data_IF_703431462844
#
_entry.id   IF_703431462844
#
_cell.length_a   1.000
_cell.length_b   1.000
_cell.length_c   1.000
_cell.angle_alpha   90.00
_cell.angle_beta   90.00
_cell.angle_gamma   90.00
#
_symmetry.space_group_name_H-M   'P 1'
#
loop_
_entity.id
_entity.type
_entity.pdbx_description
1 polymer ?
#
# COMPACT_ATOMS: atom_id res chain seq x y z
N UNK A 1 -8.99 -24.18 1.21
CA UNK A 1 -10.21 -23.12 -0.06
C UNK A 1 -9.38 -23.18 -1.22
N UNK A 2 -9.95 -23.20 -1.80
CA UNK A 2 -9.52 -22.53 -3.52
C UNK A 2 -9.30 -21.37 -3.58
N UNK A 3 -8.33 -20.62 -4.02
CA UNK A 3 -8.63 -19.53 -4.77
C UNK A 3 -8.41 -19.20 -6.49
N UNK A 4 -8.93 -18.14 -6.68
CA UNK A 4 -9.43 -18.24 -8.10
C UNK A 4 -8.13 -17.57 -8.36
N UNK A 5 -7.75 -17.83 -9.98
CA UNK A 5 -6.52 -17.22 -10.46
C UNK A 5 -6.91 -15.86 -10.65
N UNK A 6 -7.82 -15.44 -11.15
CA UNK A 6 -7.77 -13.25 -10.99
C UNK A 6 -7.24 -13.19 -9.61
N UNK A 7 -7.75 -13.57 -8.95
CA UNK A 7 -8.17 -12.76 -7.41
C UNK A 7 -6.69 -13.36 -7.04
N UNK A 8 -6.14 -14.41 -6.70
CA UNK A 8 -4.74 -14.77 -6.27
C UNK A 8 -3.22 -13.84 -7.24
N UNK A 9 -3.51 -13.90 -8.68
CA UNK A 9 -3.05 -12.89 -9.54
C UNK A 9 -3.15 -11.73 -9.01
N UNK A 10 -4.11 -10.55 -8.59
CA UNK A 10 -4.45 -9.21 -8.53
C UNK A 10 -3.90 -8.89 -6.93
N UNK A 11 -4.29 -10.33 -5.72
CA UNK A 11 -3.36 -9.66 -4.69
C UNK A 11 -1.70 -10.36 -4.79
N UNK A 12 -1.39 -11.01 -5.85
CA UNK A 12 0.05 -11.19 -5.96
C UNK A 12 0.62 -9.68 -6.17
N UNK A 13 0.19 -8.93 -7.32
CA UNK A 13 0.05 -7.65 -7.99
C UNK A 13 0.30 -6.67 -6.90
N UNK A 14 -0.38 -6.75 -5.94
CA UNK A 14 -0.99 -5.75 -5.03
C UNK A 14 0.39 -5.74 -4.11
N UNK A 15 0.57 -7.47 -3.66
CA UNK A 15 1.29 -7.30 -2.81
C UNK A 15 3.03 -6.98 -3.59
N UNK A 16 3.44 -7.46 -4.43
CA UNK A 16 4.51 -6.63 -5.27
C UNK A 16 4.49 -5.19 -4.77
N UNK A 17 3.42 -5.06 -5.31
CA UNK A 17 3.60 -2.87 -5.03
C UNK A 17 3.73 -2.94 -3.73
N UNK A 18 3.09 -3.43 -2.73
CA UNK A 18 3.13 -3.28 -1.48
C UNK A 18 5.05 -3.13 -0.70
N UNK A 19 5.21 -4.62 -1.63
CA UNK A 19 7.02 -4.56 -1.41
C UNK A 19 7.78 -3.86 -2.30
N UNK A 20 7.39 -2.83 -2.70
CA UNK A 20 8.42 -2.02 -3.89
C UNK A 20 8.19 -0.90 -3.43
N UNK A 21 6.99 -0.04 -1.97
CA UNK A 21 6.53 0.84 -1.68
C UNK A 21 7.52 1.08 -0.68
N UNK A 22 7.88 -0.24 0.42
CA UNK A 22 8.17 -0.17 0.98
C UNK A 22 9.78 0.67 1.31
N UNK A 23 10.54 0.36 0.57
CA UNK A 23 12.19 0.60 0.06
C UNK A 23 11.73 2.60 -0.55
N UNK A 24 10.88 2.59 -1.10
CA UNK A 24 10.81 3.92 -1.44
C UNK A 24 10.36 5.18 -0.43
N UNK A 25 9.33 4.79 0.72
CA UNK A 25 9.31 5.13 1.97
C UNK A 25 9.77 5.52 2.39
N UNK A 26 10.90 4.14 3.01
CA UNK A 26 11.98 4.22 4.01
C UNK A 26 12.95 5.76 3.24
N UNK A 27 13.46 5.40 2.04
CA UNK A 27 14.22 6.29 1.25
C UNK A 27 13.73 7.80 1.55
N UNK A 28 12.27 7.95 1.19
CA UNK A 28 12.04 9.39 1.62
C UNK A 28 12.45 9.56 2.99
N UNK A 29 11.75 8.79 4.06
CA UNK A 29 11.81 9.18 5.41
C UNK A 29 13.54 9.60 5.68
N UNK A 30 14.38 8.95 5.46
CA UNK A 30 16.20 9.14 5.12
C UNK A 30 16.09 10.47 4.73
N UNK A 31 16.15 10.98 3.30
CA UNK A 31 16.41 11.61 2.22
C UNK A 31 15.68 13.04 2.12
N UNK A 32 14.43 13.33 3.12
CA UNK A 32 14.14 14.18 3.33
C UNK A 32 14.64 15.65 4.08
N UNK A 33 14.81 16.39 3.11
CA UNK A 33 15.32 17.55 3.79
C UNK A 33 14.46 18.39 4.82
N UNK A 34 13.23 18.25 4.39
CA UNK A 34 12.16 18.53 5.66
C UNK A 34 12.82 17.31 6.96
N UNK A 35 12.64 17.91 8.16
CA UNK A 35 13.01 17.07 9.56
C UNK A 35 11.34 17.01 9.96
N UNK A 36 10.46 17.41 9.52
CA UNK A 36 9.12 16.95 9.93
C UNK A 36 7.86 16.35 9.00
N UNK A 37 8.67 16.14 7.88
CA UNK A 37 8.40 14.87 7.12
C UNK A 37 8.26 13.21 7.61
N UNK A 38 9.54 12.77 8.43
CA UNK A 38 9.75 11.82 8.67
C UNK A 38 8.35 11.09 9.62
N UNK A 39 7.34 11.78 10.37
CA UNK A 39 6.31 11.14 11.19
C UNK A 39 5.14 10.89 10.01
N UNK A 40 5.33 11.50 9.25
CA UNK A 40 4.08 11.70 7.91
C UNK A 40 4.64 9.98 7.21
N UNK A 41 5.85 9.96 7.04
CA UNK A 41 5.98 9.11 6.16
C UNK A 41 6.13 7.60 6.84
N UNK A 42 6.39 7.43 8.64
CA UNK A 42 6.72 6.66 9.59
C UNK A 42 5.00 5.75 9.37
N UNK A 43 4.15 6.01 9.35
CA UNK A 43 2.53 5.53 9.75
C UNK A 43 2.43 4.90 8.71
N UNK A 44 3.08 5.13 7.37
CA UNK A 44 2.36 4.92 6.09
C UNK A 44 3.63 3.54 6.03
N UNK A 45 4.99 3.80 6.42
CA UNK A 45 5.81 2.82 6.40
C UNK A 45 5.03 1.41 7.21
N UNK A 46 4.72 1.68 8.36
CA UNK A 46 3.78 1.18 9.31
C UNK A 46 3.12 0.16 9.15
N UNK A 47 2.06 1.16 8.21
CA UNK A 47 0.83 0.32 7.29
C UNK A 47 1.11 -0.79 6.13
N UNK A 48 1.69 -0.21 5.34
CA UNK A 48 3.03 -0.96 4.43
C UNK A 48 3.25 -2.40 5.14
N UNK A 49 3.91 -2.27 6.10
CA UNK A 49 4.44 -3.53 6.89
C UNK A 49 3.37 -4.16 7.50
N UNK A 50 2.24 -3.77 7.78
CA UNK A 50 1.17 -4.46 8.59
C UNK A 50 0.44 -5.20 7.12
N UNK A 51 0.32 -4.72 6.41
CA UNK A 51 -0.45 -5.18 5.38
C UNK A 51 0.49 -6.21 4.65
N UNK A 52 1.81 -6.23 4.63
CA UNK A 52 2.89 -6.88 4.03
C UNK A 52 2.81 -8.56 4.43
N UNK A 53 2.80 -8.28 6.07
CA UNK A 53 2.56 -9.16 7.06
C UNK A 53 0.84 -10.00 7.37
N UNK A 54 0.05 -9.78 7.24
CA UNK A 54 -1.25 -9.77 7.01
C UNK A 54 -1.14 -10.30 5.52
N UNK A 55 -0.90 -10.20 4.38
CA UNK A 55 -0.76 -11.07 3.19
C UNK A 55 0.07 -12.21 3.11
N UNK A 56 1.38 -11.81 4.05
CA UNK A 56 2.06 -13.37 4.07
C UNK A 56 1.31 -14.36 5.07
N UNK A 57 0.78 -14.02 5.72
CA UNK A 57 0.10 -15.07 6.79
C UNK A 57 -1.06 -15.81 5.98
N UNK A 58 -1.88 -14.90 4.88
CA UNK A 58 -2.44 -15.45 4.04
C UNK A 58 -1.69 -16.29 3.15
N UNK A 59 -0.96 -16.07 2.28
CA UNK A 59 -0.47 -17.02 1.72
C UNK A 59 0.40 -18.34 2.14
N UNK A 60 0.68 -17.78 3.56
CA UNK A 60 1.60 -19.37 3.49
C UNK A 60 0.57 -20.43 4.59
N UNK A 61 -1.10 -20.03 4.55
CA UNK A 61 -2.15 -21.11 4.89
C UNK A 61 -2.05 -22.27 4.57
N UNK A 62 -1.67 -23.40 5.04
CA UNK A 62 -1.24 -24.72 4.43
C UNK A 62 -2.46 -25.13 4.12
N UNK A 63 -3.83 -24.79 4.23
CA UNK A 63 -5.65 -25.28 3.56
C UNK A 63 -5.62 -24.26 2.46
N UNK A 64 -4.68 -23.48 2.00
CA UNK A 64 -5.26 -22.90 1.21
C UNK A 64 -4.41 -23.22 -0.43
N UNK A 65 -5.00 -23.70 -1.27
CA UNK A 65 -4.68 -24.00 -2.57
C UNK A 65 -4.75 -22.86 -3.29
N UNK A 66 -3.74 -22.36 -3.66
CA UNK A 66 -2.99 -21.52 -4.54
C UNK A 66 -2.85 -22.09 -6.08
N UNK A 67 -3.82 -21.02 -7.14
CA UNK A 67 -3.14 -21.50 -8.24
C UNK A 67 -1.96 -21.36 -8.47
N UNK A 68 -1.27 -21.75 -9.85
CA UNK A 68 -0.02 -21.71 -10.35
C UNK A 68 -0.63 -20.06 -11.03
N UNK A 69 0.60 -18.96 -11.30
CA UNK A 69 0.55 -17.64 -11.89
C UNK A 69 2.15 -17.58 -12.19
N UNK A 70 2.21 -17.48 -13.09
CA UNK A 70 3.76 -16.89 -13.69
C UNK A 70 4.18 -15.66 -12.98
N UNK A 71 5.50 -15.68 -12.53
CA UNK A 71 6.05 -14.59 -11.66
C UNK A 71 5.70 -13.40 -12.80
N UNK A 72 5.99 -13.20 -14.08
CA UNK A 72 5.87 -12.51 -15.57
C UNK A 72 4.56 -11.98 -14.91
N UNK A 73 3.28 -12.67 -14.63
CA UNK A 73 2.06 -12.01 -14.80
C UNK A 73 1.69 -11.58 -13.55
N UNK A 74 2.96 -11.45 -13.14
CA UNK A 74 2.37 -10.68 -10.90
C UNK A 74 3.14 -9.66 -10.93
N UNK A 75 4.12 -9.26 -12.15
CA UNK A 75 4.78 -7.61 -12.04
C UNK A 75 3.59 -6.45 -11.91
N UNK A 76 3.81 -5.87 -10.76
CA UNK A 76 3.90 -4.43 -11.12
C UNK A 76 4.09 -3.57 -11.94
N UNK A 77 2.99 -2.75 -12.76
CA UNK A 77 3.76 -2.28 -14.22
C UNK A 77 3.98 -0.77 -13.23
N UNK A 78 3.18 -0.27 -12.21
CA UNK A 78 3.65 1.10 -11.80
C UNK A 78 3.74 0.68 -10.18
N UNK A 79 4.54 1.54 -9.12
CA UNK A 79 4.94 1.14 -7.73
C UNK A 79 3.89 2.49 -7.56
N UNK A 80 3.76 2.23 -5.92
CA UNK A 80 3.58 4.07 -4.93
C UNK A 80 4.44 3.92 -4.69
N UNK A 81 4.73 5.73 -4.56
CA UNK A 81 5.62 6.40 -3.66
C UNK A 81 7.21 6.89 -4.10
N UNK A 82 6.92 5.90 -5.84
CA UNK A 82 8.10 6.15 -6.66
C UNK A 82 8.24 7.22 -7.39
N UNK A 83 7.55 8.19 -7.20
CA UNK A 83 7.54 9.52 -7.62
C UNK A 83 8.93 10.01 -7.20
N UNK A 84 9.81 10.81 -8.17
CA UNK A 84 10.66 11.53 -7.82
C UNK A 84 10.78 12.90 -7.36
N UNK A 85 9.21 13.66 -7.40
CA UNK A 85 9.07 15.09 -7.11
C UNK A 85 8.75 14.65 -5.59
N UNK A 86 8.17 13.78 -5.10
CA UNK A 86 8.60 13.59 -3.30
C UNK A 86 9.90 13.77 -3.11
N UNK A 87 10.74 14.20 -3.51
CA UNK A 87 11.91 13.74 -2.77
C UNK A 87 12.06 15.84 -2.90
N UNK A 88 11.50 16.58 -3.80
CA UNK A 88 12.26 18.17 -4.22
C UNK A 88 11.13 19.07 -3.42
N UNK A 89 9.87 18.51 -2.84
CA UNK A 89 9.05 19.27 -2.74
C UNK A 89 9.78 20.27 -1.75
N UNK A 90 8.84 21.90 -2.32
CA UNK A 90 9.27 23.13 -1.74
C UNK A 90 8.91 23.29 -0.29
N UNK A 91 7.72 23.01 0.07
CA UNK A 91 6.85 22.82 1.46
C UNK A 91 6.51 21.76 1.76
N UNK A 92 6.09 21.57 3.36
CA UNK A 92 5.70 20.71 4.01
C UNK A 92 3.84 20.26 3.29
N UNK A 93 3.28 21.20 3.05
CA UNK A 93 1.92 21.29 2.73
C UNK A 93 2.04 20.50 1.27
N UNK A 94 3.00 21.03 0.31
CA UNK A 94 3.23 20.05 -0.89
C UNK A 94 3.98 18.38 -0.93
N UNK A 95 4.61 18.71 0.27
CA UNK A 95 5.16 16.87 0.55
C UNK A 95 3.88 16.21 0.96
N UNK A 96 2.73 16.72 1.73
CA UNK A 96 1.96 16.24 2.13
C UNK A 96 0.93 15.65 1.40
N UNK A 97 0.30 16.82 0.30
CA UNK A 97 -0.48 16.63 -0.86
C UNK A 97 -0.12 15.62 -1.76
N UNK A 98 1.10 15.16 -1.69
CA UNK A 98 1.45 14.72 -2.70
C UNK A 98 1.83 13.12 -2.28
N UNK A 99 2.10 12.99 -0.74
CA UNK A 99 1.52 11.62 -0.04
C UNK A 99 0.43 11.01 -0.12
N UNK A 100 -0.55 12.20 0.18
CA UNK A 100 -1.94 12.04 0.05
C UNK A 100 -2.28 11.38 -1.77
N UNK A 101 -1.83 11.91 -2.61
CA UNK A 101 -2.02 11.65 -3.96
C UNK A 101 -1.48 10.05 -4.16
N UNK A 102 -0.29 9.80 -3.39
CA UNK A 102 0.21 8.25 -3.77
C UNK A 102 -0.84 7.07 -2.68
N UNK A 103 -1.33 7.66 -1.08
CA UNK A 103 -2.21 7.06 -0.88
C UNK A 103 -3.45 7.15 -1.76
N UNK A 104 -4.26 7.74 -2.35
CA UNK A 104 -5.23 7.45 -2.74
C UNK A 104 -5.14 6.77 -3.94
N UNK A 105 -3.70 6.81 -4.63
CA UNK A 105 -3.70 5.46 -5.52
C UNK A 105 -3.75 3.59 -4.99
N UNK A 106 -3.02 3.78 -3.65
CA UNK A 106 -3.43 2.51 -2.96
C UNK A 106 -4.64 2.07 -2.43
N UNK A 107 -5.61 2.97 -1.94
CA UNK A 107 -7.20 3.09 -2.08
C UNK A 107 -7.42 2.36 -3.23
N UNK A 108 -7.13 3.27 -4.44
CA UNK A 108 -7.71 3.11 -5.88
C UNK A 108 -7.77 1.50 -5.77
N UNK A 109 -5.61 0.75 -5.63
CA UNK A 109 -5.74 -0.17 -6.00
C UNK A 109 -6.76 -1.08 -4.62
N UNK A 110 -6.92 -0.90 -3.81
CA UNK A 110 -7.52 -2.07 -3.08
C UNK A 110 -8.78 -2.26 -3.32
N UNK A 111 -9.86 -1.09 -3.67
CA UNK A 111 -11.31 -1.15 -4.06
C UNK A 111 -11.31 -1.92 -5.68
N UNK A 112 -10.31 -1.73 -6.12
CA UNK A 112 -10.48 -2.84 -7.63
C UNK A 112 -10.28 -4.14 -6.86
N UNK A 113 -9.60 -4.71 -5.90
CA UNK A 113 -9.47 -6.04 -5.51
C UNK A 113 -11.08 -6.23 -4.81
N UNK A 114 -11.57 -5.30 -3.96
CA UNK A 114 -13.01 -5.28 -3.00
C UNK A 114 -13.48 -5.66 -3.55
N UNK A 115 -14.06 -4.91 -4.95
CA UNK A 115 -14.99 -4.65 -5.80
C UNK A 115 -15.32 -6.44 -6.74
N UNK A 116 -14.10 -7.65 -6.20
CA UNK A 116 -14.49 -8.51 -6.91
C UNK A 116 -15.27 -9.83 -5.73
N UNK A 117 -16.22 -9.60 -6.54
CA UNK A 117 -17.81 -10.66 -6.17
C UNK A 117 -16.85 -11.89 -5.23
N UNK A 118 -16.21 -12.60 -5.81
CA UNK A 118 -15.43 -13.94 -5.73
C UNK A 118 -14.33 -14.14 -4.39
N UNK A 119 -13.95 -12.41 -4.12
CA UNK A 119 -12.84 -12.62 -3.28
C UNK A 119 -13.24 -12.95 -2.07
N UNK A 120 -11.92 -13.79 -1.46
CA UNK A 120 -12.26 -14.56 -0.14
C UNK A 120 -12.43 -13.71 0.84
N UNK A 121 -13.43 -13.83 2.23
CA UNK A 121 -13.63 -13.04 3.41
C UNK A 121 -12.58 -12.73 4.07
N UNK A 122 -11.12 -13.50 4.27
CA UNK A 122 -10.09 -13.00 5.04
C UNK A 122 -9.32 -11.79 4.23
N UNK A 123 -9.54 -12.16 3.19
CA UNK A 123 -8.80 -11.07 1.74
C UNK A 123 -9.58 -9.85 2.12
N UNK A 124 -10.76 -10.17 2.32
CA UNK A 124 -11.47 -8.75 2.47
C UNK A 124 -11.52 -8.09 3.27
N UNK A 125 -11.56 -8.64 4.70
CA UNK A 125 -11.04 -8.12 5.86
C UNK A 125 -9.78 -7.20 5.76
N UNK A 126 -8.66 -7.98 5.58
CA UNK A 126 -7.24 -7.11 4.93
C UNK A 126 -7.48 -5.84 4.25
N UNK A 127 -8.37 -6.20 3.33
CA UNK A 127 -8.19 -4.89 2.24
C UNK A 127 -9.50 -3.69 2.72
N UNK A 128 -10.32 -4.26 3.64
CA UNK A 128 -10.86 -3.09 4.21
C UNK A 128 -10.75 -2.42 5.41
N UNK A 129 -9.80 -3.28 6.48
CA UNK A 129 -9.24 -2.93 7.30
C UNK A 129 -8.01 -1.61 6.84
N UNK A 130 -6.79 -2.38 5.66
CA UNK A 130 -5.80 -1.27 5.05
C UNK A 130 -6.30 -0.09 4.66
N UNK A 131 -7.78 -0.22 3.69
CA UNK A 131 -8.35 0.87 3.31
C UNK A 131 -8.28 1.87 4.67
N UNK A 132 -9.11 1.67 5.25
CA UNK A 132 -9.54 2.38 6.72
C UNK A 132 -8.57 3.00 7.28
N UNK A 133 -7.53 2.07 7.48
CA UNK A 133 -6.10 2.70 8.35
C UNK A 133 -5.68 3.75 7.53
N UNK A 134 -5.54 3.89 6.25
CA UNK A 134 -4.56 4.84 5.15
C UNK A 134 -5.53 5.59 5.26
N UNK A 135 -7.04 5.85 5.28
CA UNK A 135 -8.03 6.86 5.01
C UNK A 135 -7.57 7.47 6.53
N UNK A 136 -7.28 6.84 7.70
CA UNK A 136 -7.44 7.70 8.93
C UNK A 136 -5.65 8.57 8.91
N UNK A 137 -4.92 7.91 8.39
CA UNK A 137 -3.72 8.18 8.08
C UNK A 137 -3.61 9.77 7.64
N UNK A 138 -4.16 9.81 6.13
CA UNK A 138 -4.66 11.14 5.81
C UNK A 138 -5.22 12.09 6.58
N UNK A 139 -6.42 11.88 7.15
CA UNK A 139 -7.07 12.75 8.02
C UNK A 139 -6.05 13.41 9.30
N UNK A 140 -5.27 12.45 9.70
CA UNK A 140 -3.76 13.31 10.72
C UNK A 140 -3.50 13.92 10.34
N UNK A 141 -2.93 13.67 8.91
CA UNK A 141 -1.75 14.32 7.96
C UNK A 141 -2.28 15.57 7.77
N UNK A 142 -3.85 16.09 7.65
CA UNK A 142 -4.80 17.19 7.12
C UNK A 142 -4.62 17.72 8.45
N UNK A 143 -4.84 17.71 9.52
CA UNK A 143 -4.66 18.30 11.05
C UNK A 143 -2.95 18.79 11.25
N UNK A 144 -2.04 18.06 11.26
CA UNK A 144 -0.43 18.57 11.37
C UNK A 144 -0.20 19.66 10.00
N UNK A 145 -0.92 19.96 8.92
CA UNK A 145 -0.99 20.88 7.79
C UNK A 145 -1.58 22.72 8.39
N UNK A 146 -2.72 22.25 9.78
CA UNK A 146 -2.93 23.62 9.42
C UNK A 146 -2.87 24.19 10.85
N UNK A 147 -1.36 24.32 11.29
CA UNK A 147 -0.75 24.53 12.30
C UNK A 147 0.43 25.31 12.22
#
# INVERSE_FOLDING_TARGET
>A
MEVNYKIYRKVKIYFNKVCAAIPHLEQLQERSSLAFGASLVQSRIEEMRLVQAELVSFFMNPSLKVPFVPASRCLALMNWYSDNALFSCASLAAYSEMLVTEDHKVIQDANYILSDRLLPSRLKVIFENHRSRLQGIQTSSDVLNKD
#
